data_IF_827215729569
#
_entry.id   IF_827215729569
#
_cell.length_a   1.000
_cell.length_b   1.000
_cell.length_c   1.000
_cell.angle_alpha   90.00
_cell.angle_beta   90.00
_cell.angle_gamma   90.00
#
_symmetry.space_group_name_H-M   'P 1'
#
loop_
_entity.id
_entity.type
_entity.pdbx_description
1 polymer ?
#
# COMPACT_ATOMS: atom_id res chain seq x y z
N UNK A 1 4.51 -4.79 -21.90
CA UNK A 1 3.24 -5.00 -21.18
C UNK A 1 3.40 -5.77 -19.68
N UNK A 2 2.81 -5.83 -18.69
CA UNK A 2 2.58 -6.45 -17.43
C UNK A 2 1.19 -6.71 -17.00
N UNK A 3 1.53 -7.95 -16.29
CA UNK A 3 -0.25 -8.19 -16.04
C UNK A 3 0.09 -9.64 -14.83
N UNK A 4 -0.80 -9.71 -13.71
CA UNK A 4 -0.70 -10.74 -12.59
C UNK A 4 -1.46 -12.17 -13.08
N UNK A 5 -0.72 -12.79 -12.66
CA UNK A 5 -1.27 -14.05 -12.53
C UNK A 5 -1.91 -14.54 -11.34
N UNK A 6 -2.92 -14.66 -11.65
CA UNK A 6 -4.04 -15.20 -10.69
C UNK A 6 -3.92 -16.92 -11.19
N UNK A 7 -4.06 -17.65 -9.48
CA UNK A 7 -4.28 -18.68 -9.55
C UNK A 7 -5.63 -18.94 -9.74
N UNK A 8 -6.16 -20.02 -10.64
CA UNK A 8 -6.90 -20.66 -11.11
C UNK A 8 -7.90 -20.93 -10.11
N UNK A 9 -8.93 -21.05 -9.14
CA UNK A 9 -8.92 -22.08 -7.94
C UNK A 9 -9.11 -23.57 -8.58
N UNK A 10 -8.42 -24.59 -8.01
CA UNK A 10 -8.65 -26.55 -8.39
C UNK A 10 -9.42 -26.24 -7.10
N UNK A 11 -10.49 -26.72 -8.00
CA UNK A 11 -11.37 -27.48 -7.10
C UNK A 11 -10.81 -28.76 -6.16
N UNK A 12 -10.72 -28.73 -4.99
CA UNK A 12 -10.37 -29.66 -4.54
C UNK A 12 -11.20 -31.55 -4.80
N UNK A 13 -10.91 -32.15 -5.46
CA UNK A 13 -11.14 -33.60 -5.25
C UNK A 13 -10.88 -33.90 -4.00
N UNK A 14 -12.03 -34.11 -3.36
CA UNK A 14 -11.90 -35.29 -2.01
C UNK A 14 -10.57 -36.68 -2.41
N UNK A 15 -9.63 -36.23 -1.64
CA UNK A 15 -8.59 -37.47 -1.97
C UNK A 15 -9.44 -38.69 -0.54
N UNK A 16 -9.84 -39.75 -0.91
CA UNK A 16 -9.68 -40.94 0.06
C UNK A 16 -8.73 -40.90 0.82
N UNK A 17 -8.63 -41.09 2.13
CA UNK A 17 -8.14 -41.37 3.15
C UNK A 17 -7.08 -43.10 2.48
N UNK A 18 -6.11 -42.89 2.36
CA UNK A 18 -4.56 -44.26 3.06
C UNK A 18 -3.59 -43.53 3.62
N UNK A 19 -3.84 -44.17 4.89
CA UNK A 19 -3.00 -44.28 5.76
C UNK A 19 -2.04 -45.20 5.32
N UNK A 20 -0.04 -44.68 5.85
CA UNK A 20 0.85 -45.55 5.97
C UNK A 20 2.17 -44.71 6.51
N UNK A 21 2.60 -44.89 7.00
CA UNK A 21 3.94 -44.91 7.43
C UNK A 21 5.11 -44.07 7.54
N UNK A 22 5.11 -43.68 8.97
CA UNK A 22 6.08 -42.81 9.36
C UNK A 22 7.71 -43.02 8.72
N UNK A 23 8.55 -41.91 8.34
CA UNK A 23 9.54 -41.77 8.14
C UNK A 23 10.28 -40.14 8.34
N UNK A 24 11.43 -39.88 9.18
CA UNK A 24 11.74 -38.84 9.35
C UNK A 24 11.72 -37.75 8.43
N UNK A 25 11.31 -36.71 7.91
CA UNK A 25 11.38 -35.81 6.26
C UNK A 25 12.10 -34.83 7.14
N UNK A 26 13.06 -34.07 6.65
CA UNK A 26 13.29 -32.91 6.97
C UNK A 26 12.67 -31.82 6.05
N UNK A 27 12.05 -30.90 7.36
CA UNK A 27 10.75 -30.07 6.74
C UNK A 27 11.98 -29.41 5.84
N UNK A 28 11.09 -29.57 4.61
CA UNK A 28 11.36 -28.47 3.05
C UNK A 28 10.94 -27.44 3.68
N UNK A 29 11.58 -26.29 3.70
CA UNK A 29 10.49 -24.84 4.07
C UNK A 29 9.42 -24.88 2.97
N UNK A 30 8.27 -25.23 2.87
CA UNK A 30 7.37 -25.04 1.64
C UNK A 30 7.17 -23.61 1.29
N UNK A 31 7.28 -23.55 0.03
CA UNK A 31 7.34 -22.04 -0.40
C UNK A 31 5.81 -21.75 0.01
N UNK A 32 6.07 -20.16 -0.22
CA UNK A 32 4.71 -19.40 0.12
C UNK A 32 4.08 -19.65 -0.91
N UNK A 33 2.56 -19.84 -0.53
CA UNK A 33 1.21 -19.96 -1.50
C UNK A 33 1.19 -18.38 -2.10
N UNK A 34 1.16 -18.48 -2.95
CA UNK A 34 0.02 -17.05 -3.97
C UNK A 34 -1.21 -16.61 -3.40
N UNK A 35 -1.42 -15.91 -3.09
CA UNK A 35 -2.44 -15.26 -2.59
C UNK A 35 -2.82 -13.94 -2.21
N UNK A 36 -4.12 -13.52 -2.14
CA UNK A 36 -4.31 -11.95 -2.16
C UNK A 36 -3.48 -11.01 -1.33
N UNK A 37 -3.21 -12.25 0.39
CA UNK A 37 -2.21 -11.99 1.31
C UNK A 37 -0.77 -11.84 0.74
N UNK A 38 -0.59 -12.78 0.50
CA UNK A 38 0.96 -12.56 -0.21
C UNK A 38 1.55 -11.94 -1.29
N UNK A 39 0.57 -11.91 -2.35
CA UNK A 39 0.95 -11.47 -3.71
C UNK A 39 0.94 -12.38 -4.65
N UNK A 40 0.49 -11.97 -5.88
CA UNK A 40 0.58 -12.97 -7.15
C UNK A 40 1.49 -12.64 -7.90
N UNK A 41 1.96 -13.64 -9.03
CA UNK A 41 2.98 -13.58 -10.13
C UNK A 41 2.71 -12.49 -11.19
N UNK A 42 3.69 -11.40 -10.76
CA UNK A 42 3.80 -10.58 -11.89
C UNK A 42 4.70 -10.66 -13.35
N UNK A 43 4.14 -11.01 -14.28
CA UNK A 43 4.66 -11.44 -15.63
C UNK A 43 4.91 -10.12 -16.82
N UNK A 44 5.89 -9.48 -16.86
CA UNK A 44 6.24 -8.70 -18.05
C UNK A 44 6.63 -8.88 -18.73
N UNK A 45 6.03 -9.07 -20.13
CA UNK A 45 6.64 -9.29 -21.88
C UNK A 45 6.88 -8.11 -22.05
N UNK A 46 7.87 -8.40 -22.76
CA UNK A 46 8.44 -7.44 -24.22
C UNK A 46 8.07 -7.73 -25.56
N UNK A 47 7.13 -6.77 -25.89
CA UNK A 47 6.60 -6.99 -27.05
C UNK A 47 6.96 -7.26 -28.52
N UNK A 48 8.05 -6.62 -28.43
CA UNK A 48 9.20 -6.77 -29.74
C UNK A 48 9.88 -8.43 -29.32
N UNK A 49 10.34 -8.59 -28.74
CA UNK A 49 10.64 -10.03 -28.30
C UNK A 49 10.75 -11.26 -27.97
N UNK A 50 9.14 -10.91 -27.74
CA UNK A 50 8.54 -11.90 -27.05
C UNK A 50 8.89 -12.26 -25.50
N UNK A 51 9.90 -11.78 -24.89
CA UNK A 51 10.33 -12.69 -23.56
C UNK A 51 9.95 -12.06 -22.47
N UNK A 52 9.55 -13.13 -21.83
CA UNK A 52 8.72 -12.74 -20.66
C UNK A 52 9.95 -12.80 -19.47
N UNK A 53 9.64 -12.44 -18.31
CA UNK A 53 9.77 -11.78 -16.87
C UNK A 53 9.48 -11.70 -15.96
N UNK A 54 9.45 -12.64 -14.92
CA UNK A 54 8.09 -12.83 -14.14
C UNK A 54 9.03 -12.56 -12.16
N UNK A 55 8.20 -11.47 -11.57
CA UNK A 55 8.31 -10.80 -10.55
C UNK A 55 7.74 -11.79 -9.75
N UNK A 56 7.76 -12.41 -8.69
CA UNK A 56 7.15 -13.03 -7.60
C UNK A 56 6.69 -12.42 -6.31
N UNK A 57 5.42 -12.85 -5.79
CA UNK A 57 4.89 -12.05 -4.49
C UNK A 57 4.34 -10.73 -4.56
N UNK A 58 4.61 -10.13 -6.04
CA UNK A 58 3.84 -8.74 -5.88
C UNK A 58 2.24 -8.46 -5.53
N UNK A 59 2.25 -7.59 -4.90
CA UNK A 59 0.42 -6.85 -4.78
C UNK A 59 0.28 -5.82 -5.20
N UNK A 60 1.21 -4.99 -5.99
CA UNK A 60 0.62 -4.05 -7.05
C UNK A 60 1.53 -3.36 -7.62
N UNK A 61 1.48 -2.93 -8.98
CA UNK A 61 2.42 -2.76 -9.67
C UNK A 61 1.87 -1.01 -10.25
N UNK A 62 2.61 -0.35 -10.95
CA UNK A 62 2.50 0.31 -11.93
C UNK A 62 3.34 1.32 -12.47
N UNK A 63 3.08 1.56 -14.31
CA UNK A 63 4.03 1.84 -15.09
C UNK A 63 4.19 3.66 -14.49
N UNK A 64 5.14 4.24 -15.14
CA UNK A 64 5.45 5.95 -15.37
C UNK A 64 4.94 5.66 -16.40
N UNK A 65 4.49 7.23 -16.34
CA UNK A 65 3.82 7.63 -17.96
C UNK A 65 4.68 7.39 -18.91
N UNK A 66 5.87 7.62 -18.98
CA UNK A 66 6.76 7.44 -19.84
C UNK A 66 6.93 5.83 -20.62
N UNK A 67 6.26 5.12 -19.80
CA UNK A 67 6.41 3.46 -19.85
C UNK A 67 8.07 3.04 -19.42
N UNK A 68 9.18 3.73 -19.39
CA UNK A 68 10.13 3.02 -18.82
C UNK A 68 10.19 2.79 -17.67
N UNK A 69 10.14 3.50 -16.58
CA UNK A 69 9.64 2.37 -15.22
C UNK A 69 8.83 1.68 -14.73
N UNK A 70 8.95 0.87 -14.01
CA UNK A 70 8.02 -0.07 -13.15
C UNK A 70 8.27 0.22 -12.09
N UNK A 71 7.21 0.52 -11.04
CA UNK A 71 7.03 0.10 -9.70
C UNK A 71 6.30 -0.64 -9.15
N UNK A 72 6.77 -1.52 -8.25
CA UNK A 72 5.99 -2.70 -7.88
C UNK A 72 6.37 -3.04 -5.92
N UNK A 73 5.15 -3.13 -5.62
CA UNK A 73 5.15 -3.97 -4.39
C UNK A 73 5.21 -5.04 -4.39
N UNK A 74 6.07 -5.78 -3.71
CA UNK A 74 6.50 -7.43 -3.53
C UNK A 74 6.38 -7.44 -1.58
N UNK A 75 5.92 -8.96 -1.86
CA UNK A 75 6.47 -9.23 0.08
C UNK A 75 7.18 -10.12 0.41
N UNK A 76 8.36 -10.14 -0.74
CA UNK A 76 9.39 -10.77 -0.29
C UNK A 76 9.09 -13.01 -0.79
N UNK A 77 10.13 -13.57 -0.80
CA UNK A 77 10.07 -14.80 -0.78
C UNK A 77 10.23 -14.65 0.80
N UNK A 78 11.12 -14.05 1.54
CA UNK A 78 11.68 -14.35 3.07
C UNK A 78 10.87 -13.41 4.09
N UNK A 79 9.66 -13.33 3.81
CA UNK A 79 9.15 -12.32 4.61
C UNK A 79 9.37 -10.65 4.27
N UNK A 80 10.45 -10.54 3.67
CA UNK A 80 11.13 -9.13 3.89
C UNK A 80 10.25 -8.50 2.61
N UNK A 81 9.64 -7.46 2.47
CA UNK A 81 8.47 -7.14 1.28
C UNK A 81 9.06 -5.16 1.04
N UNK A 82 8.90 -5.32 0.30
CA UNK A 82 9.17 -3.82 -0.26
C UNK A 82 8.65 -2.94 -1.47
N UNK A 83 8.92 -2.04 -1.70
CA UNK A 83 8.31 -1.10 -3.01
C UNK A 83 10.30 -1.05 -3.77
N UNK A 84 9.98 -1.65 -4.90
CA UNK A 84 10.67 -1.88 -5.90
C UNK A 84 10.26 -1.21 -7.56
N UNK A 85 11.75 -0.26 -7.86
CA UNK A 85 11.53 0.39 -9.23
C UNK A 85 12.23 -0.48 -10.06
N UNK A 86 11.76 -1.21 -11.58
CA UNK A 86 12.28 -1.79 -12.56
C UNK A 86 12.40 -0.64 -12.94
N UNK A 87 13.63 -0.55 -14.13
CA UNK A 87 13.76 0.35 -14.80
C UNK A 87 13.85 -0.90 -16.43
N UNK A 88 13.18 -0.57 -17.35
CA UNK A 88 12.99 -1.58 -18.37
C UNK A 88 13.43 -1.25 -19.59
N UNK A 89 14.28 -0.30 -19.68
CA UNK A 89 15.50 -0.19 -20.42
C UNK A 89 16.55 -1.24 -20.55
N UNK A 90 17.02 -1.18 -19.11
CA UNK A 90 18.27 -1.47 -18.70
C UNK A 90 18.01 -2.80 -18.10
N UNK A 91 17.00 -3.29 -17.91
CA UNK A 91 16.04 -4.35 -16.99
C UNK A 91 17.16 -4.38 -15.77
N UNK A 92 17.01 -3.45 -14.87
CA UNK A 92 17.89 -3.06 -13.43
C UNK A 92 16.86 -2.86 -12.37
N UNK A 93 16.67 -3.26 -11.62
CA UNK A 93 16.07 -3.33 -10.18
C UNK A 93 16.50 -2.59 -8.98
N UNK A 94 16.22 -1.39 -8.32
CA UNK A 94 16.15 -0.46 -7.43
C UNK A 94 15.30 -1.18 -6.16
N UNK A 95 15.85 -1.32 -4.96
CA UNK A 95 15.12 -1.32 -4.00
C UNK A 95 15.25 -0.17 -3.42
N UNK A 96 13.65 0.28 -3.42
CA UNK A 96 13.34 2.13 -2.71
C UNK A 96 13.16 1.88 -1.46
N UNK A 97 12.65 0.66 -0.92
CA UNK A 97 12.11 0.51 0.18
C UNK A 97 11.93 -0.52 0.72
N UNK A 98 12.58 -1.17 2.12
CA UNK A 98 12.43 -2.64 2.35
C UNK A 98 11.96 -2.57 3.65
N UNK A 99 11.29 -3.85 4.27
CA UNK A 99 10.54 -3.52 5.89
C UNK A 99 10.09 -5.01 6.14
N UNK A 100 9.58 -5.19 7.02
CA UNK A 100 8.46 -6.48 7.42
C UNK A 100 7.32 -6.64 6.71
N UNK A 101 6.89 -7.86 6.69
CA UNK A 101 5.88 -8.05 5.61
C UNK A 101 4.28 -7.05 6.17
N UNK A 102 4.09 -7.16 7.69
CA UNK A 102 3.49 -6.06 8.70
C UNK A 102 3.46 -4.74 7.70
N UNK A 103 4.16 -4.41 7.09
CA UNK A 103 4.60 -2.31 6.46
C UNK A 103 3.07 -2.88 5.37
N UNK A 104 2.54 -2.06 5.44
CA UNK A 104 1.48 -1.56 4.30
C UNK A 104 1.80 -0.05 3.61
N UNK A 105 1.77 -0.17 1.96
CA UNK A 105 2.29 0.94 1.39
C UNK A 105 0.42 1.27 0.86
N UNK A 106 0.52 2.98 0.45
CA UNK A 106 -0.34 3.44 0.25
C UNK A 106 -0.37 4.28 -1.06
N UNK A 107 -0.68 4.59 -1.62
CA UNK A 107 -0.65 6.20 -2.38
C UNK A 107 0.19 6.12 -3.67
N UNK A 108 1.00 5.03 -3.92
CA UNK A 108 1.91 5.26 -5.03
C UNK A 108 1.89 5.37 -5.88
N UNK A 109 2.92 6.63 -6.29
CA UNK A 109 2.61 7.25 -7.81
C UNK A 109 4.14 7.90 -8.51
N UNK A 110 4.49 7.63 -9.75
CA UNK A 110 5.37 8.48 -9.95
C UNK A 110 4.65 9.55 -10.52
N UNK A 111 5.98 10.51 -10.58
CA UNK A 111 5.58 11.73 -11.64
C UNK A 111 6.05 11.30 -12.71
N UNK A 112 5.67 12.59 -13.79
CA UNK A 112 5.70 12.56 -15.12
C UNK A 112 7.03 11.77 -16.20
N UNK A 113 8.14 11.94 -15.66
CA UNK A 113 9.19 11.69 -15.53
C UNK A 113 9.54 10.43 -15.85
N UNK A 114 9.12 9.99 -14.78
CA UNK A 114 9.47 8.73 -14.03
C UNK A 114 10.67 8.62 -12.88
N UNK A 115 11.22 9.94 -12.89
CA UNK A 115 12.57 9.54 -11.83
C UNK A 115 12.16 9.92 -10.52
N UNK A 116 10.89 10.52 -10.10
CA UNK A 116 10.52 10.36 -8.62
C UNK A 116 9.16 9.80 -8.61
N UNK A 117 9.01 9.45 -7.28
CA UNK A 117 8.29 8.34 -6.68
C UNK A 117 7.87 8.63 -5.34
N UNK A 118 6.53 8.79 -4.92
CA UNK A 118 5.93 9.14 -3.66
C UNK A 118 5.09 7.97 -2.90
N UNK A 119 4.99 7.78 -2.47
CA UNK A 119 4.34 6.87 -1.40
C UNK A 119 3.84 7.45 -0.13
N UNK A 120 2.90 6.48 0.49
CA UNK A 120 2.81 6.40 2.01
C UNK A 120 2.81 4.97 2.49
N UNK A 121 3.83 5.10 3.83
CA UNK A 121 4.32 3.74 4.45
C UNK A 121 3.15 4.03 5.88
N UNK A 122 2.62 2.52 6.36
CA UNK A 122 2.55 2.22 7.63
C UNK A 122 3.43 1.21 8.05
N UNK A 123 4.56 1.54 9.19
CA UNK A 123 5.72 1.05 9.52
C UNK A 123 4.99 0.48 10.30
N UNK A 124 4.10 1.07 11.32
CA UNK A 124 3.73 0.71 12.62
C UNK A 124 3.15 -0.70 13.38
N UNK A 125 4.00 -1.52 13.79
CA UNK A 125 3.84 -3.26 14.22
C UNK A 125 3.18 -3.36 15.72
N UNK A 126 2.72 -1.79 16.31
CA UNK A 126 2.12 -2.05 17.90
C UNK A 126 0.43 -2.20 17.34
N UNK A 127 0.33 -1.91 16.22
CA UNK A 127 -1.53 -2.05 16.44
C UNK A 127 -2.21 -0.78 16.90
N UNK A 128 -1.57 0.32 16.87
CA UNK A 128 -1.93 1.86 17.24
C UNK A 128 -3.45 2.32 16.22
N UNK A 129 -4.28 2.24 17.69
CA UNK A 129 -5.44 2.92 16.81
C UNK A 129 -5.45 4.24 15.52
N UNK A 130 -4.52 4.75 16.07
CA UNK A 130 -4.28 6.05 15.35
C UNK A 130 -2.87 5.65 14.63
N UNK A 131 -3.08 5.44 13.44
CA UNK A 131 -2.30 4.69 12.62
C UNK A 131 -0.78 6.00 12.30
N UNK A 132 0.26 5.74 12.59
CA UNK A 132 1.14 6.93 12.40
C UNK A 132 2.02 7.07 10.68
N UNK A 133 1.08 7.48 10.08
CA UNK A 133 1.42 7.29 8.52
C UNK A 133 2.13 8.28 7.97
N UNK A 134 3.60 7.75 7.55
CA UNK A 134 4.73 8.36 6.75
C UNK A 134 4.46 8.58 5.65
N UNK A 135 5.11 9.62 5.31
CA UNK A 135 5.78 9.90 3.55
C UNK A 135 6.44 9.86 3.00
N UNK A 136 7.54 9.26 2.15
CA UNK A 136 8.27 9.01 1.46
C UNK A 136 8.42 9.76 -0.13
N UNK A 137 9.49 10.14 -0.44
CA UNK A 137 9.99 10.15 -1.40
C UNK A 137 11.56 9.40 -2.16
N UNK A 138 11.33 8.97 -3.62
CA UNK A 138 12.38 8.42 -4.55
C UNK A 138 12.79 9.33 -4.91
N UNK A 139 14.06 9.86 -5.13
CA UNK A 139 14.59 10.47 -6.47
C UNK A 139 15.23 10.12 -7.54
N UNK A 140 15.12 9.11 -7.93
CA UNK A 140 15.27 8.30 -8.99
C UNK A 140 16.83 7.36 -8.75
N UNK A 141 17.38 7.53 -7.51
CA UNK A 141 18.81 6.51 -7.22
C UNK A 141 18.42 6.14 -5.83
N UNK A 142 18.78 4.76 -5.43
CA UNK A 142 19.20 4.86 -3.83
C UNK A 142 17.79 4.26 -3.29
N UNK A 143 17.64 4.31 -2.01
CA UNK A 143 16.54 4.00 -1.42
C UNK A 143 15.95 5.90 -1.03
N UNK A 144 14.15 6.07 -1.04
CA UNK A 144 13.40 6.97 -0.65
C UNK A 144 13.74 7.58 0.54
N UNK A 145 13.57 8.88 0.87
CA UNK A 145 13.79 9.50 1.88
C UNK A 145 12.51 9.92 2.54
N UNK A 146 12.30 9.66 3.51
CA UNK A 146 11.29 10.28 5.06
C UNK A 146 10.91 11.54 4.72
N UNK A 147 9.94 12.40 4.13
CA UNK A 147 9.88 13.19 3.95
C UNK A 147 8.61 14.14 4.85
N UNK A 148 7.49 13.47 5.66
CA UNK A 148 6.71 13.93 6.71
C UNK A 148 6.31 12.55 7.08
N UNK A 149 6.43 12.75 8.97
CA UNK A 149 6.28 11.98 9.54
C UNK A 149 5.03 12.58 10.65
N UNK A 150 3.94 11.65 11.79
CA UNK A 150 3.53 11.85 12.84
C UNK A 150 3.98 13.36 13.52
N UNK A 151 5.30 13.32 13.59
CA UNK A 151 5.75 14.56 14.41
C UNK A 151 6.33 15.80 13.60
N UNK A 152 6.50 15.92 12.00
CA UNK A 152 6.40 16.98 11.30
C UNK A 152 5.56 17.25 11.04
N UNK A 153 4.42 16.91 11.18
CA UNK A 153 2.94 17.21 10.28
C UNK A 153 2.24 18.17 11.23
N UNK A 154 1.58 19.26 10.62
CA UNK A 154 0.84 20.50 11.04
C UNK A 154 -0.37 19.81 12.10
N UNK A 155 0.20 20.64 12.77
CA UNK A 155 -1.09 20.38 14.60
C UNK A 155 -2.15 19.89 14.00
N UNK A 156 -2.51 18.95 14.53
CA UNK A 156 -4.00 18.52 14.45
C UNK A 156 -4.35 17.21 13.65
N UNK A 157 -3.20 17.85 12.59
CA UNK A 157 -3.33 16.31 10.86
C UNK A 157 -1.93 15.43 11.08
N UNK A 158 -2.70 14.96 10.02
CA UNK A 158 -1.41 13.50 9.53
C UNK A 158 -1.73 13.33 8.84
N UNK A 159 -0.53 12.40 7.71
CA UNK A 159 -0.55 11.75 6.53
C UNK A 159 -1.67 11.29 5.97
N UNK A 160 -2.24 11.26 5.43
CA UNK A 160 -3.54 10.77 4.87
C UNK A 160 -3.16 9.41 4.05
N UNK A 161 -3.73 8.06 4.02
CA UNK A 161 -3.58 6.47 3.64
C UNK A 161 -4.53 6.92 2.30
N UNK A 162 -5.38 8.00 1.83
CA UNK A 162 -6.67 7.79 1.41
C UNK A 162 -6.04 9.10 0.22
N UNK A 163 -5.33 10.27 0.52
CA UNK A 163 -5.12 11.49 -0.22
C UNK A 163 -4.35 11.01 -1.21
N UNK A 164 -4.58 11.17 -2.63
CA UNK A 164 -3.55 10.80 -3.81
C UNK A 164 -2.18 11.55 -3.64
N UNK A 165 -0.89 11.12 -4.09
CA UNK A 165 0.00 11.20 -4.41
C UNK A 165 0.26 11.82 -5.71
N UNK A 166 0.01 12.97 -6.34
CA UNK A 166 0.69 13.89 -7.59
C UNK A 166 1.92 14.50 -7.56
N UNK A 167 2.25 14.79 -8.86
CA UNK A 167 3.80 15.52 -8.77
C UNK A 167 3.23 16.88 -9.56
N UNK A 168 4.23 18.30 -9.51
CA UNK A 168 4.39 19.39 -10.29
C UNK A 168 4.69 18.66 -11.50
N UNK A 169 4.46 19.65 -12.70
CA UNK A 169 4.88 19.47 -14.02
C UNK A 169 6.38 19.52 -14.22
N UNK A 170 7.19 20.57 -13.39
CA UNK A 170 8.67 20.99 -12.92
C UNK A 170 8.90 19.85 -11.75
N UNK A 171 8.68 19.36 -11.43
CA UNK A 171 8.73 18.03 -10.34
C UNK A 171 9.51 18.97 -9.18
N UNK A 172 8.92 20.11 -8.66
CA UNK A 172 9.59 20.70 -7.46
C UNK A 172 8.48 20.25 -6.50
N UNK A 173 7.36 20.13 -6.95
CA UNK A 173 6.40 19.70 -6.03
C UNK A 173 5.76 18.27 -5.79
N UNK A 174 5.55 18.35 -4.32
CA UNK A 174 4.55 16.92 -4.35
C UNK A 174 3.43 17.34 -3.50
N UNK A 175 2.27 17.11 -4.27
CA UNK A 175 1.15 17.02 -3.61
C UNK A 175 0.57 15.57 -3.02
N UNK A 176 0.11 15.62 -1.63
CA UNK A 176 -0.69 14.35 -0.81
C UNK A 176 -1.65 15.08 -0.27
N UNK A 177 -1.99 14.05 0.23
CA UNK A 177 -3.55 14.21 1.37
C UNK A 177 -2.61 14.45 3.19
N UNK A 178 -3.31 15.29 3.77
CA UNK A 178 -3.35 15.16 4.95
C UNK A 178 -4.40 14.94 5.31
N UNK A 179 -4.90 14.01 6.48
CA UNK A 179 -5.95 13.81 7.57
C UNK A 179 -6.23 14.25 9.11
N UNK A 180 -7.52 14.63 9.66
CA UNK A 180 -7.52 14.87 11.14
C UNK A 180 -7.31 13.21 11.42
N UNK A 181 -6.93 12.99 12.57
CA UNK A 181 -6.32 11.85 13.15
C UNK A 181 -8.12 11.18 13.53
N UNK A 182 -8.21 9.58 13.01
CA UNK A 182 -9.55 9.42 12.83
C UNK A 182 -9.75 9.21 15.27
N UNK A 183 -11.95 9.60 15.35
CA UNK A 183 -12.08 9.45 16.80
C UNK A 183 -12.16 8.04 16.89
N UNK A 184 -11.59 7.78 17.43
CA UNK A 184 -11.06 6.58 18.42
C UNK A 184 -12.21 6.08 19.19
N UNK A 185 -12.59 5.11 19.71
CA UNK A 185 -13.61 4.51 20.57
C UNK A 185 -13.20 4.23 21.53
N UNK A 186 -14.16 4.42 22.68
CA UNK A 186 -13.65 4.09 23.78
C UNK A 186 -13.32 2.60 24.15
N UNK A 187 -12.30 2.17 24.50
CA UNK A 187 -11.93 0.70 24.65
C UNK A 187 -12.63 0.14 26.07
N UNK A 188 -12.38 1.31 26.82
CA UNK A 188 -12.62 0.88 28.23
C UNK A 188 -14.22 0.28 28.49
N UNK A 189 -14.89 0.94 28.02
CA UNK A 189 -16.49 0.48 27.99
C UNK A 189 -16.67 -0.77 27.08
N UNK A 190 -17.59 -1.35 28.65
CA UNK A 190 -18.22 -2.84 27.83
C UNK A 190 -19.12 -2.60 26.95
N UNK A 191 -18.91 -3.65 25.69
CA UNK A 191 -20.28 -3.29 24.53
C UNK A 191 -21.48 -3.02 25.06
N UNK A 192 -22.11 -3.62 26.13
CA UNK A 192 -23.47 -3.17 26.48
C UNK A 192 -23.69 -2.25 27.28
N UNK A 193 -22.51 -1.12 27.90
CA UNK A 193 -22.38 0.25 28.79
C UNK A 193 -22.38 1.07 27.21
N UNK A 194 -22.19 1.14 25.88
CA UNK A 194 -22.03 1.54 24.92
C UNK A 194 -23.45 1.62 24.23
N UNK A 195 -24.17 2.65 24.55
CA UNK A 195 -25.35 3.66 24.45
C UNK A 195 -24.75 4.35 22.64
N UNK A 196 -26.05 3.67 21.78
CA UNK A 196 -26.02 4.33 20.95
C UNK A 196 -27.03 5.21 20.88
N UNK A 197 -26.96 6.38 20.56
CA UNK A 197 -27.69 7.77 20.83
C UNK A 197 -27.24 8.15 19.38
N UNK A 198 -28.79 8.64 18.90
CA UNK A 198 -28.86 9.33 17.58
C UNK A 198 -29.58 10.97 17.90
N UNK A 199 -28.56 11.68 18.00
CA UNK A 199 -29.06 13.43 18.48
C UNK A 199 -29.21 14.14 17.05
N UNK A 200 -30.69 14.17 17.03
CA UNK A 200 -31.46 15.24 15.67
C UNK A 200 -31.63 16.70 16.20
N UNK A 201 -30.27 17.30 15.86
CA UNK A 201 -30.23 18.62 15.88
C UNK A 201 -30.68 19.16 14.77
N UNK A 202 -32.10 20.05 15.25
CA UNK A 202 -32.76 20.50 14.19
C UNK A 202 -31.86 21.95 12.98
N UNK A 203 -30.44 22.42 13.76
CA UNK A 203 -29.85 23.42 12.97
C UNK A 203 -28.15 22.59 12.41
N UNK A 204 -28.47 21.48 12.08
CA UNK A 204 -27.61 20.18 11.93
C UNK A 204 -27.01 20.68 10.18
N UNK A 205 -26.46 20.66 9.88
CA UNK A 205 -26.10 21.17 8.46
C UNK A 205 -26.40 20.07 7.27
N UNK A 206 -26.67 19.11 7.77
CA UNK A 206 -26.87 18.38 7.15
C UNK A 206 -27.96 17.46 7.05
N UNK A 207 -28.82 16.70 6.90
CA UNK A 207 -29.90 15.69 7.35
C UNK A 207 -29.67 14.29 7.56
N UNK A 208 -29.85 14.11 8.42
CA UNK A 208 -29.53 12.37 9.30
C UNK A 208 -29.02 11.22 8.29
N UNK A 209 -30.16 11.16 7.31
CA UNK A 209 -30.09 10.02 6.53
C UNK A 209 -28.73 10.56 5.20
N UNK A 210 -28.76 11.87 5.18
CA UNK A 210 -27.42 12.18 4.59
C UNK A 210 -26.21 12.17 5.46
N UNK A 211 -26.49 12.56 6.52
CA UNK A 211 -24.69 11.44 7.16
C UNK A 211 -24.49 10.17 7.11
N UNK A 212 -25.33 9.77 7.37
CA UNK A 212 -25.27 8.31 7.61
C UNK A 212 -24.79 7.66 5.76
N UNK A 213 -25.09 7.58 5.11
CA UNK A 213 -24.99 7.68 3.56
C UNK A 213 -23.15 8.22 3.57
N UNK A 214 -22.99 9.41 4.21
CA UNK A 214 -21.98 9.98 3.73
C UNK A 214 -20.85 9.20 4.94
N UNK A 215 -21.11 8.81 5.85
CA UNK A 215 -19.96 8.54 6.69
C UNK A 215 -18.71 7.91 6.33
N UNK A 216 -18.61 7.19 5.43
CA UNK A 216 -17.32 6.53 4.47
C UNK A 216 -16.50 7.12 4.04
N UNK A 217 -17.37 8.69 2.98
CA UNK A 217 -16.70 9.92 2.64
C UNK A 217 -16.32 10.61 3.81
N UNK A 218 -17.04 10.94 5.01
CA UNK A 218 -16.11 11.58 5.99
C UNK A 218 -15.09 10.62 6.67
N UNK A 219 -15.52 9.51 6.85
CA UNK A 219 -14.43 8.90 7.46
C UNK A 219 -12.74 9.06 6.81
N UNK A 220 -13.29 8.93 5.64
CA UNK A 220 -11.78 8.78 4.35
C UNK A 220 -11.37 10.19 4.01
N UNK A 221 -11.94 11.39 4.72
CA UNK A 221 -11.69 12.57 3.69
C UNK A 221 -10.26 13.13 3.83
N UNK A 222 -9.41 13.54 3.32
CA UNK A 222 -8.24 14.15 3.13
C UNK A 222 -8.15 15.82 2.52
N UNK A 223 -7.70 16.41 2.92
CA UNK A 223 -7.35 17.67 2.70
C UNK A 223 -5.72 17.44 1.67
N UNK A 224 -6.09 18.65 0.62
CA UNK A 224 -4.62 18.49 0.25
C UNK A 224 -3.91 19.63 0.41
N UNK A 225 -2.18 18.80 0.43
CA UNK A 225 -1.43 19.43 1.09
C UNK A 225 -0.29 19.74 -0.13
N UNK A 226 1.18 20.63 -0.11
CA UNK A 226 1.66 20.72 -0.80
C UNK A 226 3.33 20.60 -0.33
N UNK A 227 4.35 20.03 -0.61
CA UNK A 227 5.70 19.86 -0.06
C UNK A 227 6.56 20.17 -0.92
N UNK A 228 7.52 21.46 -1.07
CA UNK A 228 8.49 21.45 -1.66
C UNK A 228 9.69 20.15 -1.38
N UNK A 229 9.79 19.36 -2.54
CA UNK A 229 11.09 18.26 -2.68
C UNK A 229 12.41 18.72 -3.32
N UNK A 230 12.42 19.80 -3.62
CA UNK A 230 13.67 19.99 -3.93
C UNK A 230 14.46 20.86 -3.26
N UNK A 231 14.11 21.24 -1.93
CA UNK A 231 15.21 21.63 -0.98
C UNK A 231 15.75 20.47 -0.03
#
# INVERSE_FOLDING_TARGET
VAYMLHSIPVKKTKKSDKKEDSKKKKKKKKAKKVSAKNGYHLVIRNLATQKEDTIRYVKKYAFAKEGKRLSYISTGEDKIGGIYVLNLENNTTTEVFSGKNSIKYFQTNFNDAGTKLGFVVDADTTKALVRPYQLYVWNGTGKAKKVLDPSSAPKGYGVSSNGRINFSKDNSKMYFGLATPPIVKDTSLLKEEIVNVEVWAYDSPRLYTVQELQVKNDRTKSYAAVLNINS
#
